data_IF_237391723311
#
_entry.id   IF_237391723311
#
_cell.length_a   1.000
_cell.length_b   1.000
_cell.length_c   1.000
_cell.angle_alpha   90.00
_cell.angle_beta   90.00
_cell.angle_gamma   90.00
#
_symmetry.space_group_name_H-M   'P 1'
#
loop_
_entity.id
_entity.type
_entity.pdbx_description
1 polymer ?
#
# COMPACT_ATOMS: atom_id res chain seq x y z
N UNK A 1 -2.21 -5.60 -18.16
CA UNK A 1 -3.94 -5.49 -17.24
C UNK A 1 -4.00 -4.29 -16.33
N UNK A 2 -4.90 -3.44 -16.26
CA UNK A 2 -5.08 -2.55 -15.53
C UNK A 2 -6.19 -2.80 -14.70
N UNK A 3 -6.18 -2.73 -13.21
CA UNK A 3 -7.49 -2.97 -12.44
C UNK A 3 -7.86 -1.63 -11.71
N UNK A 4 -9.04 -1.41 -10.99
CA UNK A 4 -9.68 0.13 -10.74
C UNK A 4 -8.98 -0.55 -9.54
N UNK A 5 -8.54 1.02 -9.54
CA UNK A 5 -7.68 0.83 -7.96
C UNK A 5 -8.91 0.86 -6.28
N UNK A 6 -10.34 1.30 -6.27
CA UNK A 6 -11.21 0.55 -5.74
C UNK A 6 -11.62 -0.35 -6.50
N UNK A 7 -11.96 -2.13 -6.29
CA UNK A 7 -12.04 -3.14 -6.40
C UNK A 7 -13.66 -3.08 -6.44
N UNK A 8 -14.60 -2.18 -5.38
CA UNK A 8 -16.08 -2.19 -5.35
C UNK A 8 -16.04 -1.69 -6.18
N UNK A 9 -15.90 -0.91 -7.42
CA UNK A 9 -16.36 0.19 -8.17
C UNK A 9 -16.12 -0.83 -9.55
N UNK A 10 -17.13 -1.38 -9.90
CA UNK A 10 -16.74 -2.20 -11.57
C UNK A 10 -17.33 -1.44 -12.83
N UNK A 11 -17.09 -0.11 -12.69
CA UNK A 11 -17.53 0.80 -13.91
C UNK A 11 -16.02 0.58 -14.69
N UNK A 12 -16.11 0.86 -16.13
CA UNK A 12 -15.09 0.14 -16.93
C UNK A 12 -14.99 1.53 -17.42
N UNK A 13 -15.36 2.66 -16.31
CA UNK A 13 -14.84 4.28 -17.18
C UNK A 13 -14.07 4.89 -16.42
N UNK A 14 -13.85 3.87 -14.93
CA UNK A 14 -13.22 4.33 -13.54
C UNK A 14 -12.20 5.45 -13.47
N UNK A 15 -11.83 6.14 -13.62
CA UNK A 15 -10.71 7.21 -13.72
C UNK A 15 -9.72 6.85 -13.37
N UNK A 16 -9.89 6.18 -11.95
CA UNK A 16 -8.52 5.98 -11.37
C UNK A 16 -8.03 4.33 -11.02
N UNK A 17 -7.21 4.03 -12.20
CA UNK A 17 -6.66 2.80 -12.61
C UNK A 17 -5.50 2.22 -11.80
N UNK A 18 -5.22 1.21 -11.38
CA UNK A 18 -3.58 0.63 -11.03
C UNK A 18 -3.26 -0.63 -11.79
N UNK A 19 -1.81 -0.86 -12.17
CA UNK A 19 -1.23 -1.74 -12.68
C UNK A 19 -1.20 -3.02 -11.68
N UNK A 20 -1.71 -4.17 -12.14
CA UNK A 20 -2.27 -5.39 -11.43
C UNK A 20 -0.85 -5.97 -10.53
N UNK A 21 -0.64 -6.08 -9.82
CA UNK A 21 0.69 -6.53 -8.81
C UNK A 21 0.89 -7.88 -9.41
N UNK A 22 2.93 -7.37 -9.49
CA UNK A 22 3.08 -8.81 -9.98
C UNK A 22 4.16 -9.05 -9.22
N UNK A 23 4.30 -10.68 -8.43
CA UNK A 23 4.95 -10.66 -7.68
C UNK A 23 5.78 -12.06 -8.02
N UNK A 24 7.02 -12.01 -8.06
CA UNK A 24 7.69 -13.06 -8.26
C UNK A 24 8.46 -13.66 -6.94
N UNK A 25 8.30 -14.93 -7.14
CA UNK A 25 8.70 -15.71 -5.50
C UNK A 25 9.80 -16.35 -6.13
N UNK A 26 11.10 -16.58 -5.20
CA UNK A 26 12.61 -16.28 -5.61
C UNK A 26 13.05 -17.33 -4.37
N UNK A 27 13.64 -18.34 -4.63
CA UNK A 27 14.05 -19.38 -3.57
C UNK A 27 13.90 -20.33 -3.27
N UNK A 28 14.31 -21.28 -2.88
CA UNK A 28 14.09 -22.72 -2.36
C UNK A 28 13.92 -23.13 -1.49
N UNK A 29 13.07 -23.73 -0.44
CA UNK A 29 13.39 -24.25 1.10
C UNK A 29 13.22 -23.09 1.71
N UNK A 30 13.80 -23.24 2.98
CA UNK A 30 13.98 -22.51 4.20
C UNK A 30 14.09 -20.82 4.05
N UNK A 31 14.90 -20.02 2.28
CA UNK A 31 15.01 -19.15 1.85
C UNK A 31 13.88 -18.89 0.75
N UNK A 32 12.46 -19.02 0.86
CA UNK A 32 12.08 -18.20 0.53
C UNK A 32 11.61 -17.07 0.07
N UNK A 33 11.23 -16.18 -0.79
CA UNK A 33 11.17 -14.67 -0.64
C UNK A 33 10.29 -14.45 -1.99
N UNK A 34 9.11 -13.73 -1.88
CA UNK A 34 8.57 -12.88 -2.87
C UNK A 34 8.82 -11.49 -3.40
N UNK A 35 9.45 -11.24 -4.01
CA UNK A 35 10.22 -10.17 -4.72
C UNK A 35 8.51 -9.57 -5.60
N UNK A 36 8.19 -8.25 -5.19
CA UNK A 36 7.12 -7.58 -5.62
C UNK A 36 8.15 -6.71 -6.82
N UNK A 37 7.56 -6.99 -8.04
CA UNK A 37 8.55 -6.37 -9.42
C UNK A 37 8.20 -4.72 -10.04
N UNK A 38 6.12 -4.79 -9.68
CA UNK A 38 5.74 -3.53 -10.35
C UNK A 38 5.10 -2.43 -8.69
N UNK A 39 6.20 -2.88 -7.85
CA UNK A 39 5.45 -2.21 -6.54
C UNK A 39 5.48 -0.26 -6.72
N UNK A 40 6.10 0.00 -7.69
CA UNK A 40 6.39 1.30 -7.68
C UNK A 40 5.79 2.19 -8.67
N UNK A 41 5.03 1.71 -9.81
CA UNK A 41 3.69 1.86 -10.69
C UNK A 41 2.60 2.07 -9.90
N UNK A 42 2.46 0.75 -9.03
CA UNK A 42 1.70 1.06 -7.53
C UNK A 42 1.22 2.19 -6.60
N UNK A 43 1.91 2.04 -6.01
CA UNK A 43 2.58 3.72 -5.23
C UNK A 43 2.08 4.54 -6.03
N UNK A 44 2.59 4.67 -7.39
CA UNK A 44 2.77 6.18 -8.39
C UNK A 44 1.49 6.35 -8.36
N UNK A 45 0.51 5.13 -8.57
CA UNK A 45 -0.92 5.46 -9.02
C UNK A 45 -2.16 5.76 -7.44
N UNK A 46 -1.42 5.35 -6.83
CA UNK A 46 -2.13 5.49 -5.32
C UNK A 46 -1.30 6.81 -4.41
N UNK A 47 -0.67 7.33 -5.40
CA UNK A 47 0.37 8.58 -4.38
C UNK A 47 0.80 8.83 -3.22
N UNK A 48 1.36 7.07 -2.77
CA UNK A 48 1.88 6.89 -1.75
C UNK A 48 3.65 5.97 -2.25
N UNK A 49 4.61 6.54 -1.31
CA UNK A 49 5.86 5.30 -1.00
C UNK A 49 5.30 4.24 -1.10
N UNK A 50 6.36 3.36 -1.89
CA UNK A 50 5.98 2.02 -2.03
C UNK A 50 6.49 1.32 -0.39
N UNK A 51 7.33 1.69 -0.19
CA UNK A 51 7.90 0.92 1.38
C UNK A 51 6.80 0.98 1.95
N UNK A 52 5.71 1.95 2.13
CA UNK A 52 4.36 1.50 2.95
C UNK A 52 3.66 0.53 2.91
N UNK A 53 2.95 0.01 1.90
CA UNK A 53 2.52 -1.00 1.06
C UNK A 53 3.42 -2.38 1.39
N UNK A 54 4.92 -1.99 1.04
CA UNK A 54 5.55 -3.41 1.60
C UNK A 54 5.57 -4.07 2.44
N UNK A 55 5.65 -2.83 3.34
CA UNK A 55 5.58 -3.07 5.00
C UNK A 55 4.23 -3.51 5.55
N UNK A 56 3.34 -3.06 5.01
CA UNK A 56 1.96 -3.67 5.41
C UNK A 56 1.67 -4.96 5.30
N UNK A 57 1.79 -5.42 3.89
CA UNK A 57 2.47 -7.08 3.60
C UNK A 57 2.93 -7.74 4.43
N UNK A 58 4.23 -7.03 5.22
CA UNK A 58 5.01 -7.76 6.06
C UNK A 58 4.17 -7.96 7.38
N UNK A 59 3.37 -6.99 7.83
CA UNK A 59 2.60 -6.65 8.77
C UNK A 59 1.26 -8.44 8.96
N UNK A 60 1.16 -8.39 7.84
CA UNK A 60 -0.29 -8.88 7.78
C UNK A 60 0.28 -10.39 7.56
N UNK A 61 1.20 -10.40 7.02
CA UNK A 61 1.82 -11.88 6.73
C UNK A 61 2.41 -12.21 7.83
N UNK A 62 2.99 -11.68 9.02
CA UNK A 62 3.99 -12.04 9.70
C UNK A 62 5.38 -11.95 9.28
N UNK A 63 5.57 -11.29 8.65
CA UNK A 63 7.06 -11.86 7.62
C UNK A 63 7.64 -10.49 7.58
N UNK A 64 8.99 -10.39 7.71
CA UNK A 64 10.24 -9.46 7.41
C UNK A 64 10.29 -8.83 5.95
N UNK A 65 10.28 -7.65 5.93
CA UNK A 65 9.88 -7.20 4.64
C UNK A 65 11.79 -6.69 4.50
N UNK A 66 11.89 -6.59 2.94
CA UNK A 66 13.33 -6.00 2.90
C UNK A 66 13.25 -5.03 1.58
N UNK A 67 13.41 -4.05 1.31
CA UNK A 67 13.05 -2.67 0.58
C UNK A 67 14.15 -2.30 -0.05
N UNK A 68 14.97 -2.42 -0.88
CA UNK A 68 15.85 -1.95 -1.72
C UNK A 68 15.29 -0.35 -3.10
N UNK A 69 16.00 0.60 -2.14
CA UNK A 69 14.89 1.97 -2.72
C UNK A 69 15.77 2.06 -4.32
N UNK A 70 16.98 1.65 -4.11
CA UNK A 70 17.87 2.03 -5.40
C UNK A 70 17.68 1.43 -6.29
N UNK A 71 17.09 -0.08 -6.21
CA UNK A 71 16.60 -1.09 -7.19
C UNK A 71 15.59 -1.05 -7.64
N UNK A 72 14.73 -0.54 -6.79
CA UNK A 72 13.42 -0.26 -6.89
C UNK A 72 12.69 -1.93 -6.34
N UNK A 73 13.37 -2.77 -6.00
CA UNK A 73 13.43 -4.51 -5.46
C UNK A 73 12.72 -4.31 -3.97
N UNK A 74 11.44 -4.82 -3.47
CA UNK A 74 10.85 -4.77 -2.66
C UNK A 74 10.83 -6.49 -2.60
N UNK A 75 10.59 -6.78 -1.35
CA UNK A 75 10.98 -8.32 -0.99
C UNK A 75 10.23 -8.24 -0.05
N UNK A 76 9.47 -9.14 0.11
CA UNK A 76 9.19 -9.72 1.03
C UNK A 76 9.40 -11.49 1.58
N UNK A 77 9.76 -11.42 3.05
CA UNK A 77 10.06 -13.26 3.06
C UNK A 77 9.03 -13.94 3.05
N UNK A 78 8.67 -15.39 2.45
CA UNK A 78 8.07 -16.16 2.48
C UNK A 78 7.58 -16.65 1.16
N UNK A 79 6.35 -17.43 0.67
CA UNK A 79 5.85 -18.35 -0.35
C UNK A 79 4.54 -17.08 -0.51
N UNK A 80 4.56 -15.88 -1.50
CA UNK A 80 3.08 -15.48 -1.40
C UNK A 80 2.78 -15.38 -3.42
N UNK A 81 1.74 -15.65 -3.05
CA UNK A 81 0.84 -15.44 -4.82
C UNK A 81 0.87 -14.38 -4.82
N UNK A 82 0.91 -13.69 -6.22
CA UNK A 82 0.25 -12.36 -6.86
C UNK A 82 -0.90 -11.98 -6.07
N UNK A 83 -2.20 -13.01 -6.35
CA UNK A 83 -3.25 -12.65 -5.95
C UNK A 83 -3.49 -12.82 -4.46
N UNK A 84 -3.34 -13.03 -3.53
CA UNK A 84 -3.20 -13.22 -1.91
C UNK A 84 -2.68 -11.37 -1.61
N UNK A 85 -1.24 -11.45 -2.57
CA UNK A 85 -0.87 -9.63 -2.43
C UNK A 85 -1.77 -8.62 -2.31
N UNK A 86 -2.33 -9.25 -3.38
CA UNK A 86 -3.64 -7.76 -4.31
C UNK A 86 -4.45 -7.77 -3.52
N UNK A 87 -4.98 -8.62 -2.95
CA UNK A 87 -6.61 -8.68 -1.99
C UNK A 87 -5.45 -8.01 -0.51
N UNK A 88 -4.57 -8.54 -0.14
CA UNK A 88 -3.65 -7.27 0.91
C UNK A 88 -3.75 -5.56 0.69
N UNK A 89 -3.78 -5.97 -0.53
CA UNK A 89 -3.41 -4.27 -1.09
C UNK A 89 -4.37 -3.53 -1.37
N UNK A 90 -6.11 -4.30 -1.71
CA UNK A 90 -7.06 -3.99 -1.62
C UNK A 90 -7.43 -3.59 -0.26
N UNK A 91 -7.25 -4.34 0.84
CA UNK A 91 -7.61 -3.70 2.12
C UNK A 91 -6.55 -2.63 2.86
N UNK A 92 -5.49 -2.49 2.27
CA UNK A 92 -4.57 -1.36 2.09
C UNK A 92 -4.88 0.18 1.69
N UNK A 93 -5.74 -0.30 0.55
CA UNK A 93 -6.02 0.61 -0.11
C UNK A 93 -7.44 1.46 0.16
N UNK A 94 -8.20 0.31 1.03
CA UNK A 94 -10.11 0.97 0.91
C UNK A 94 -9.73 1.67 2.76
N UNK A 95 -8.41 1.27 3.46
CA UNK A 95 -8.01 1.85 4.95
C UNK A 95 -6.98 2.98 5.03
N UNK A 96 -6.07 3.35 3.93
CA UNK A 96 -5.24 4.11 4.07
C UNK A 96 -5.58 5.15 3.04
N UNK A 97 -5.95 5.24 1.72
CA UNK A 97 -5.82 5.54 0.49
C UNK A 97 -7.23 6.26 0.29
N UNK A 98 -8.46 5.32 0.08
CA UNK A 98 -9.56 5.88 -0.10
C UNK A 98 -10.11 7.03 1.60
N UNK A 99 -10.61 8.08 0.91
CA UNK A 99 -11.17 8.50 1.95
C UNK A 99 -12.68 7.57 2.20
N UNK A 100 -12.81 8.05 3.90
CA UNK A 100 -14.25 7.36 4.40
C UNK A 100 -14.94 7.81 4.05
N UNK A 101 -15.48 8.99 3.54
CA UNK A 101 -16.23 9.91 3.13
C UNK A 101 -16.95 10.27 2.05
N UNK A 102 -15.26 9.75 0.77
CA UNK A 102 -16.07 9.91 -0.58
C UNK A 102 -15.24 8.98 -1.71
N UNK A 103 -14.57 7.78 -0.28
CA UNK A 103 -14.08 6.49 -1.38
C UNK A 103 -13.66 7.09 -2.50
N UNK A 104 -12.61 8.11 -2.57
CA UNK A 104 -11.43 8.82 -3.46
C UNK A 104 -10.47 8.26 -3.39
N UNK A 105 -9.41 7.58 -3.75
CA UNK A 105 -8.14 7.24 -4.02
C UNK A 105 -7.41 9.08 -3.88
N UNK A 106 -7.93 10.19 -4.28
CA UNK A 106 -6.70 10.89 -3.96
C UNK A 106 -7.19 12.24 -2.83
N UNK A 107 -6.25 11.03 -1.43
CA UNK A 107 -5.76 11.88 -0.34
C UNK A 107 -4.44 11.80 -0.05
N UNK A 108 -4.27 13.01 0.56
CA UNK A 108 -2.99 12.84 1.26
C UNK A 108 -2.81 12.67 2.43
N UNK A 109 -1.65 11.97 2.76
CA UNK A 109 -1.35 11.89 4.09
C UNK A 109 -0.44 12.35 4.93
N UNK A 110 -0.37 12.93 6.18
CA UNK A 110 0.32 14.18 6.80
C UNK A 110 0.60 13.70 8.13
N UNK A 111 1.80 13.47 7.87
CA UNK A 111 2.54 12.76 9.08
C UNK A 111 2.92 13.72 10.14
N UNK A 112 2.66 13.22 11.70
CA UNK A 112 2.82 14.83 12.69
C UNK A 112 4.14 13.87 13.53
N UNK A 113 5.48 13.42 13.03
CA UNK A 113 6.10 13.13 13.95
C UNK A 113 6.36 13.15 15.80
N UNK A 114 5.87 14.33 16.04
CA UNK A 114 6.12 15.69 17.31
C UNK A 114 4.45 14.90 17.76
N UNK A 115 3.45 14.87 17.07
CA UNK A 115 2.34 14.84 17.66
C UNK A 115 2.08 12.84 17.90
N UNK A 116 2.71 12.11 17.71
CA UNK A 116 2.47 10.69 16.82
C UNK A 116 1.32 10.14 16.23
N UNK A 117 0.67 11.42 15.55
CA UNK A 117 -0.53 11.15 14.68
C UNK A 117 -0.15 11.23 13.14
N UNK A 118 -1.32 10.40 12.62
CA UNK A 118 -1.09 10.43 10.75
C UNK A 118 -2.66 11.02 10.63
N UNK A 119 -2.54 12.26 9.20
CA UNK A 119 -3.82 12.89 9.02
C UNK A 119 -3.52 12.23 7.77
N UNK A 120 -5.05 12.70 7.64
CA UNK A 120 -5.49 11.89 6.56
C UNK A 120 -5.90 13.55 5.27
N UNK A 121 -5.87 13.74 4.25
CA UNK A 121 -7.06 14.97 3.68
C UNK A 121 -7.37 14.37 2.18
N UNK A 122 -8.58 14.62 2.18
CA UNK A 122 -9.17 14.50 1.02
C UNK A 122 -9.16 15.59 0.21
N UNK A 123 -8.23 15.36 -1.41
CA UNK A 123 -8.57 16.68 -2.18
C UNK A 123 -10.25 17.12 -2.74
N UNK A 124 -10.55 15.81 -3.00
CA UNK A 124 -12.23 15.81 -3.71
C UNK A 124 -13.05 16.01 -2.61
N UNK A 125 -13.55 15.86 -1.28
CA UNK A 125 -14.63 16.28 -0.72
C UNK A 125 -14.03 17.63 0.21
N UNK A 126 -12.79 17.56 0.63
CA UNK A 126 -11.99 18.41 1.74
C UNK A 126 -11.92 17.90 2.55
N UNK A 127 -12.46 16.48 2.97
CA UNK A 127 -12.07 16.17 5.04
C UNK A 127 -10.91 15.24 5.05
N UNK A 128 -10.78 16.46 6.27
CA UNK A 128 -9.33 15.83 7.30
C UNK A 128 -9.85 15.73 8.42
N UNK A 129 -9.11 14.17 8.40
CA UNK A 129 -8.93 13.64 9.44
C UNK A 129 -7.85 12.80 10.03
N UNK A 130 -7.65 11.95 11.18
CA UNK A 130 -7.01 11.44 11.85
C UNK A 130 -7.41 9.96 10.53
N UNK A 131 -6.23 9.55 10.70
CA UNK A 131 -6.00 7.65 10.25
C UNK A 131 -6.17 7.09 11.40
N UNK A 132 -6.71 5.69 11.62
CA UNK A 132 -6.41 4.83 12.65
C UNK A 132 -5.36 4.39 12.96
N UNK A 133 -4.83 4.91 13.81
CA UNK A 133 -3.19 4.18 14.47
C UNK A 133 -3.07 3.18 14.98
N UNK A 134 -3.98 2.65 15.39
CA UNK A 134 -4.00 0.95 15.85
C UNK A 134 -2.84 -0.02 15.22
N UNK A 135 -2.79 0.37 13.52
CA UNK A 135 -2.24 -0.57 13.07
C UNK A 135 -0.86 -0.52 12.90
N UNK A 136 0.35 -1.39 13.03
CA UNK A 136 1.25 -1.31 12.96
C UNK A 136 1.92 -0.61 12.42
N UNK A 137 1.42 -0.33 11.09
CA UNK A 137 2.35 0.21 9.91
C UNK A 137 2.43 2.00 10.01
N UNK A 138 1.32 1.97 10.92
CA UNK A 138 1.50 3.31 12.04
C UNK A 138 2.31 4.05 12.32
N UNK A 139 3.37 2.95 12.87
CA UNK A 139 4.32 3.10 13.85
C UNK A 139 5.62 3.47 12.73
N UNK A 140 5.48 2.67 11.66
CA UNK A 140 6.35 2.86 10.66
C UNK A 140 6.40 3.90 9.79
N UNK A 141 4.86 4.70 9.48
CA UNK A 141 4.81 5.78 9.08
C UNK A 141 5.29 7.22 9.63
N UNK A 142 5.24 6.92 11.30
CA UNK A 142 5.66 8.04 11.93
C UNK A 142 7.45 8.06 11.87
N UNK A 143 7.82 7.15 11.68
CA UNK A 143 9.45 6.48 11.46
C UNK A 143 9.87 7.11 10.44
N UNK A 144 9.21 6.87 9.34
CA UNK A 144 9.36 7.54 7.89
C UNK A 144 8.24 8.31 7.54
N UNK A 145 8.33 9.30 7.78
CA UNK A 145 7.52 10.56 6.98
C UNK A 145 7.37 10.83 5.40
N UNK A 146 6.67 10.77 4.76
CA UNK A 146 6.12 10.70 3.65
C UNK A 146 7.27 11.80 2.62
#
# INVERSE_FOLDING_TARGET
>A
MSVNVNRSVSDQFYRYKMPRLIAKVEGKGNGIKTVIVNMVDVAKALNRPPTYPTKYFGCELGAQTQFDVKNDRYIVNGSHEANKLQDMLDGFIKKFVLCPECENPETDLHVNPKKQTIGNSCKACGYRGMLDTHHKLCTFILKNPP
#
